data_IF_763512211813
#
_entry.id   IF_763512211813
#
_cell.length_a   1.000
_cell.length_b   1.000
_cell.length_c   1.000
_cell.angle_alpha   90.00
_cell.angle_beta   90.00
_cell.angle_gamma   90.00
#
_symmetry.space_group_name_H-M   'P 1'
#
loop_
_entity.id
_entity.type
_entity.pdbx_description
1 polymer ?
#
# COMPACT_ATOMS: atom_id res chain seq x y z
N UNK A 1 42.76 38.55 43.69
CA UNK A 1 43.53 37.33 43.49
C UNK A 1 42.67 36.17 43.31
N UNK A 2 42.89 35.27 42.31
CA UNK A 2 42.35 34.33 41.24
C UNK A 2 41.75 32.76 42.39
N UNK A 3 40.74 32.60 41.65
CA UNK A 3 40.42 31.48 41.53
C UNK A 3 39.15 30.97 40.77
N UNK A 4 39.05 30.59 39.58
CA UNK A 4 38.86 29.71 38.33
C UNK A 4 37.80 28.52 38.50
N UNK A 5 37.28 28.68 37.61
CA UNK A 5 36.36 27.25 36.63
C UNK A 5 35.34 26.73 37.81
N UNK A 6 34.11 26.36 36.96
CA UNK A 6 33.93 26.00 35.39
C UNK A 6 33.10 25.90 35.42
N UNK A 7 32.36 26.39 34.64
CA UNK A 7 30.79 26.28 33.97
C UNK A 7 30.61 24.17 33.06
N UNK A 8 30.21 23.85 33.98
CA UNK A 8 29.63 22.08 33.55
C UNK A 8 28.80 22.34 31.73
N UNK A 9 29.05 22.71 30.83
CA UNK A 9 28.12 22.73 29.56
C UNK A 9 27.88 21.20 29.71
N UNK A 10 26.53 20.64 30.50
CA UNK A 10 26.19 19.69 29.74
C UNK A 10 25.09 19.77 28.85
N UNK A 11 25.63 20.13 27.30
CA UNK A 11 24.69 19.86 26.46
C UNK A 11 23.63 18.55 27.18
N UNK A 12 22.20 18.73 27.31
CA UNK A 12 21.35 18.06 27.06
C UNK A 12 21.83 17.83 25.46
N UNK A 13 22.41 16.77 25.21
CA UNK A 13 22.16 15.71 23.75
C UNK A 13 20.69 15.97 23.56
N UNK A 14 19.95 16.71 22.95
CA UNK A 14 18.84 16.30 22.41
C UNK A 14 19.03 15.53 21.34
N UNK A 15 18.67 13.43 22.49
CA UNK A 15 18.65 12.86 22.44
C UNK A 15 17.24 12.66 21.25
N UNK A 16 17.45 13.12 19.87
CA UNK A 16 16.86 12.70 18.87
C UNK A 16 17.45 11.05 18.57
N UNK A 17 16.66 10.18 19.16
CA UNK A 17 17.06 8.69 19.51
C UNK A 17 16.49 8.65 17.54
N UNK A 18 17.68 8.80 16.61
CA UNK A 18 17.59 8.82 15.20
C UNK A 18 17.41 7.00 15.32
N UNK A 19 16.75 6.00 16.17
CA UNK A 19 16.64 5.01 15.65
C UNK A 19 15.11 4.75 15.29
N UNK A 20 14.34 5.19 13.87
CA UNK A 20 15.29 3.81 12.96
C UNK A 20 15.18 4.38 11.71
N UNK A 21 15.98 4.75 10.68
CA UNK A 21 15.53 4.95 9.43
C UNK A 21 16.14 3.49 8.53
N UNK A 22 16.27 2.43 8.62
CA UNK A 22 16.58 1.20 8.27
C UNK A 22 15.27 0.49 8.07
N UNK A 23 14.59 0.34 9.32
CA UNK A 23 12.89 -0.50 8.97
C UNK A 23 12.00 0.32 7.47
N UNK A 24 12.34 1.25 7.82
CA UNK A 24 10.91 2.28 6.92
C UNK A 24 11.44 2.43 5.40
N UNK A 25 12.39 2.10 4.54
CA UNK A 25 12.76 2.08 3.98
C UNK A 25 12.72 0.99 2.92
N UNK A 26 12.79 -0.56 3.88
CA UNK A 26 12.15 -1.97 3.66
C UNK A 26 10.71 -1.80 2.99
N UNK A 27 9.92 -0.92 3.97
CA UNK A 27 8.50 -0.97 3.88
C UNK A 27 8.43 -0.38 3.38
N UNK A 28 8.69 0.14 2.60
CA UNK A 28 8.57 1.31 1.19
C UNK A 28 8.35 0.07 -0.09
N UNK A 29 9.38 0.34 -0.01
CA UNK A 29 9.99 -1.14 -1.46
C UNK A 29 9.20 -2.68 -1.33
N UNK A 30 8.76 -2.84 0.19
CA UNK A 30 7.46 -4.03 0.14
C UNK A 30 6.20 -3.63 0.00
N UNK A 31 6.07 -2.66 -0.10
CA UNK A 31 4.81 -2.04 -0.50
C UNK A 31 4.89 -1.71 -1.95
N UNK A 32 5.69 -1.60 -2.56
CA UNK A 32 5.74 -1.52 -4.16
C UNK A 32 5.95 -3.02 -4.49
N UNK A 33 5.90 -3.72 -3.90
CA UNK A 33 6.15 -5.17 -4.65
C UNK A 33 4.60 -5.50 -4.82
N UNK A 34 3.82 -5.38 -3.20
CA UNK A 34 2.61 -5.86 -3.41
C UNK A 34 1.94 -5.36 -4.20
N UNK A 35 2.14 -3.96 -4.52
CA UNK A 35 1.42 -3.01 -5.08
C UNK A 35 1.57 -4.04 -6.85
N UNK A 36 2.50 -4.04 -7.40
CA UNK A 36 3.18 -4.84 -8.46
C UNK A 36 2.25 -6.08 -8.58
N UNK A 37 2.84 -6.91 -7.66
CA UNK A 37 2.00 -8.06 -8.01
C UNK A 37 0.37 -7.84 -7.92
N UNK A 38 -0.26 -6.77 -7.16
CA UNK A 38 -1.92 -6.79 -7.49
C UNK A 38 -2.33 -6.15 -8.83
N UNK A 39 -1.38 -5.30 -9.08
CA UNK A 39 -1.52 -4.91 -10.88
C UNK A 39 -1.13 -5.98 -11.75
N UNK A 40 0.08 -6.83 -12.00
CA UNK A 40 0.31 -7.73 -12.68
C UNK A 40 -0.87 -8.65 -12.35
N UNK A 41 -1.54 -9.50 -11.51
CA UNK A 41 -2.46 -10.19 -11.55
C UNK A 41 -4.14 -9.51 -12.32
N UNK A 42 -3.99 -8.25 -12.00
CA UNK A 42 -5.24 -7.61 -12.57
C UNK A 42 -5.08 -7.57 -14.16
N UNK A 43 -3.96 -7.92 -14.54
CA UNK A 43 -3.14 -7.69 -16.02
C UNK A 43 -3.10 -9.13 -16.77
N UNK A 44 -2.79 -10.02 -15.98
CA UNK A 44 -3.07 -11.34 -16.12
C UNK A 44 -4.57 -11.78 -16.46
N UNK A 45 -5.62 -11.50 -15.44
CA UNK A 45 -6.70 -11.97 -16.03
C UNK A 45 -7.86 -11.20 -16.55
N UNK A 46 -7.33 -9.86 -16.97
CA UNK A 46 -8.49 -8.57 -17.47
C UNK A 46 -8.67 -9.54 -19.04
N UNK A 47 -9.04 -9.36 -19.46
CA UNK A 47 -9.41 -9.73 -21.11
C UNK A 47 -8.95 -8.00 -21.85
N UNK A 48 -8.93 -7.34 -21.60
CA UNK A 48 -8.14 -5.99 -22.34
C UNK A 48 -7.54 -6.53 -22.92
N UNK A 49 -6.64 -6.05 -24.36
CA UNK A 49 -5.56 -5.87 -25.03
C UNK A 49 -4.79 -5.31 -24.46
N UNK A 50 -4.83 -4.28 -24.14
CA UNK A 50 -3.95 -3.33 -23.27
C UNK A 50 -3.46 -3.73 -21.62
N UNK A 51 -2.39 -2.95 -21.68
CA UNK A 51 -2.05 -2.98 -20.06
C UNK A 51 -2.85 -1.61 -18.69
N UNK A 52 -3.20 -2.32 -17.71
CA UNK A 52 -3.28 -1.00 -16.64
C UNK A 52 -1.88 -1.00 -15.82
N UNK A 53 -2.36 0.21 -15.33
CA UNK A 53 -1.30 0.84 -14.44
C UNK A 53 -1.97 1.20 -13.31
N UNK A 54 -1.72 1.46 -11.84
CA UNK A 54 -2.09 1.81 -11.20
C UNK A 54 -1.42 3.56 -10.71
N UNK A 55 -2.64 4.32 -10.33
CA UNK A 55 -2.91 5.57 -9.93
C UNK A 55 -3.32 5.88 -8.68
N UNK A 56 -2.98 6.77 -7.45
CA UNK A 56 -3.39 7.62 -6.23
C UNK A 56 -3.13 5.85 -5.36
N UNK A 57 -2.18 5.64 -5.48
CA UNK A 57 -1.70 4.46 -4.14
C UNK A 57 -1.87 4.78 -2.80
N UNK A 58 -2.07 4.39 -1.84
CA UNK A 58 -2.06 4.51 -0.42
C UNK A 58 -1.98 3.14 0.36
N UNK A 59 -1.30 2.84 0.95
CA UNK A 59 -0.72 1.90 2.05
C UNK A 59 -2.43 2.02 3.13
N UNK A 60 -2.87 1.17 3.25
CA UNK A 60 -4.21 1.56 4.13
C UNK A 60 -3.83 1.00 5.75
N UNK A 61 -3.26 -0.14 5.66
CA UNK A 61 -2.85 -1.12 6.34
C UNK A 61 -1.44 -1.73 6.85
N UNK A 62 -0.33 -1.98 7.31
CA UNK A 62 0.51 -3.02 7.06
C UNK A 62 0.57 -4.41 8.79
N UNK A 63 1.29 -5.01 8.29
CA UNK A 63 0.94 -5.99 9.55
C UNK A 63 2.14 -7.29 9.75
N UNK A 64 2.34 -7.14 10.50
CA UNK A 64 3.99 -8.06 10.30
C UNK A 64 2.97 -9.51 11.13
N UNK A 65 3.09 -10.32 10.02
CA UNK A 65 2.38 -11.77 10.11
C UNK A 65 3.55 -12.71 10.60
N UNK A 66 4.86 -13.21 10.67
CA UNK A 66 5.42 -13.99 10.90
C UNK A 66 7.39 -12.84 10.66
N UNK A 67 8.33 -13.81 10.57
CA UNK A 67 9.64 -13.76 10.61
C UNK A 67 9.84 -12.96 8.70
N UNK A 68 10.49 -11.31 9.16
CA UNK A 68 10.28 -10.82 7.66
C UNK A 68 8.93 -11.17 6.66
N UNK A 69 7.98 -11.13 7.59
CA UNK A 69 7.09 -11.35 6.77
C UNK A 69 5.74 -10.82 6.87
N UNK A 70 5.32 -9.61 6.40
CA UNK A 70 4.34 -8.77 6.46
C UNK A 70 2.94 -8.79 5.26
N UNK A 71 1.82 -8.16 5.75
CA UNK A 71 0.69 -8.20 5.27
C UNK A 71 0.55 -6.81 4.48
N UNK A 72 -0.14 -6.45 3.51
CA UNK A 72 -0.34 -4.77 3.36
C UNK A 72 -1.95 -4.86 2.39
N UNK A 73 -2.48 -3.99 3.52
CA UNK A 73 -3.72 -3.64 2.43
C UNK A 73 -3.27 -2.52 1.98
N UNK A 74 -3.81 -2.40 0.68
CA UNK A 74 -3.25 -0.96 -0.03
C UNK A 74 -5.21 -0.69 -0.73
N UNK A 75 -4.75 0.60 -1.25
CA UNK A 75 -6.12 1.09 -2.18
C UNK A 75 -4.85 2.00 -3.47
N UNK A 76 -5.93 1.53 -4.35
CA UNK A 76 -5.50 2.44 -5.57
C UNK A 76 -5.77 2.68 -6.82
N UNK A 77 -5.93 3.67 -7.42
CA UNK A 77 -7.01 3.48 -8.41
C UNK A 77 -6.20 2.89 -9.74
N UNK A 78 -6.83 2.48 -10.50
CA UNK A 78 -6.34 1.64 -12.12
C UNK A 78 -6.86 1.91 -13.42
N UNK A 79 -5.74 2.35 -14.15
CA UNK A 79 -6.19 2.98 -15.41
C UNK A 79 -5.69 2.27 -16.84
N UNK A 80 -6.13 2.09 -17.78
CA UNK A 80 -5.53 2.11 -19.07
C UNK A 80 -4.59 2.96 -19.49
N UNK A 81 -4.00 2.08 -20.04
CA UNK A 81 -2.43 2.63 -20.52
C UNK A 81 -2.67 2.43 -22.58
N UNK A 82 -1.55 2.88 -23.24
CA UNK A 82 -1.82 2.60 -24.12
C UNK A 82 -0.68 1.19 -25.09
N UNK A 83 -0.40 0.57 -24.15
CA UNK A 83 0.77 -0.67 -24.35
C UNK A 83 0.24 -1.73 -24.58
N UNK A 84 0.12 -2.27 -25.23
CA UNK A 84 -0.36 -3.94 -25.21
C UNK A 84 0.54 -4.39 -24.24
N UNK A 85 -0.54 -6.43 -23.61
CA UNK A 85 0.44 -7.18 -23.25
C UNK A 85 1.32 -7.58 -23.59
N UNK A 86 1.87 -7.48 -24.79
CA UNK A 86 2.34 -8.58 -24.97
C UNK A 86 3.40 -8.03 -25.98
N UNK A 87 3.66 -6.59 -26.02
CA UNK A 87 4.83 -5.59 -26.18
C UNK A 87 5.90 -5.70 -25.32
N UNK A 88 7.40 -6.15 -26.06
CA UNK A 88 8.55 -5.90 -24.93
C UNK A 88 8.39 -4.31 -24.47
N UNK A 89 8.61 -4.11 -22.87
CA UNK A 89 8.56 -2.80 -22.57
C UNK A 89 8.84 -2.73 -20.95
N UNK A 90 8.86 -1.90 -20.33
CA UNK A 90 8.31 -1.14 -18.91
C UNK A 90 6.56 -1.36 -18.82
N UNK A 91 5.97 -2.19 -18.18
CA UNK A 91 4.95 -1.35 -17.49
C UNK A 91 4.78 -0.38 -17.14
N UNK A 92 5.56 -0.17 -16.13
CA UNK A 92 5.72 1.12 -15.28
C UNK A 92 6.28 2.43 -15.98
N UNK A 93 6.55 2.55 -17.36
CA UNK A 93 6.86 3.51 -18.18
C UNK A 93 5.65 3.61 -19.24
N UNK A 94 4.68 3.05 -19.00
CA UNK A 94 4.06 3.07 -20.27
C UNK A 94 2.89 4.39 -20.03
N UNK A 95 2.41 5.15 -20.94
CA UNK A 95 1.88 6.18 -20.94
C UNK A 95 0.05 5.64 -20.83
N UNK A 96 -0.69 6.32 -20.25
CA UNK A 96 -2.40 6.51 -19.51
C UNK A 96 -2.79 6.56 -21.05
N UNK A 97 -3.88 5.68 -21.52
CA UNK A 97 -4.81 6.07 -22.18
C UNK A 97 -5.51 7.14 -22.42
N UNK A 98 -5.85 8.37 -23.57
CA UNK A 98 -6.12 9.52 -23.43
C UNK A 98 -7.95 9.14 -24.05
N UNK A 99 -8.30 7.63 -23.66
CA UNK A 99 -9.24 7.80 -24.03
C UNK A 99 -10.07 8.16 -22.90
N UNK A 100 -11.66 8.58 -22.55
CA UNK A 100 -12.58 9.11 -21.45
C UNK A 100 -12.83 7.89 -20.17
N UNK A 101 -11.80 6.78 -20.03
CA UNK A 101 -12.14 5.83 -19.20
C UNK A 101 -11.83 6.66 -18.07
N UNK A 102 -12.60 6.66 -16.84
CA UNK A 102 -12.11 7.64 -15.37
C UNK A 102 -11.22 5.87 -15.05
N UNK A 103 -10.21 6.30 -13.98
CA UNK A 103 -9.63 5.78 -13.03
C UNK A 103 -10.67 4.53 -12.09
N UNK A 104 -10.24 3.62 -11.86
CA UNK A 104 -11.37 2.68 -11.29
C UNK A 104 -10.41 2.41 -10.20
N UNK A 105 -11.47 2.95 -8.94
CA UNK A 105 -10.86 2.05 -7.34
C UNK A 105 -10.77 0.86 -7.03
N UNK A 106 -9.66 0.12 -6.57
CA UNK A 106 -9.20 -1.20 -6.22
C UNK A 106 -8.50 -1.02 -4.76
N UNK A 107 -8.60 -2.14 -4.24
CA UNK A 107 -7.98 -2.70 -2.72
C UNK A 107 -7.46 -4.03 -2.98
N UNK A 108 -6.43 -4.42 -2.54
CA UNK A 108 -5.84 -5.50 -2.46
C UNK A 108 -4.96 -5.89 -0.97
N UNK A 109 -5.46 -7.23 -0.60
CA UNK A 109 -4.54 -7.82 0.38
C UNK A 109 -3.17 -8.96 0.41
N UNK A 110 -2.00 -8.48 0.17
CA UNK A 110 -0.91 -8.72 -0.50
C UNK A 110 -0.39 -9.38 0.57
N UNK A 111 0.44 -10.34 0.80
CA UNK A 111 1.61 -10.97 1.73
C UNK A 111 2.39 -10.98 0.98
N UNK A 112 3.71 -10.43 1.63
CA UNK A 112 5.29 -10.28 1.44
C UNK A 112 5.63 -10.92 2.39
N UNK A 113 6.75 -11.57 1.91
CA UNK A 113 7.69 -12.07 2.60
C UNK A 113 9.16 -12.03 1.45
N UNK A 114 10.23 -12.55 2.63
CA UNK A 114 11.78 -12.45 1.64
C UNK A 114 11.64 -13.21 0.56
N UNK A 115 11.05 -14.21 0.53
CA UNK A 115 10.50 -15.62 -0.35
C UNK A 115 9.88 -15.41 -1.36
N UNK A 116 8.72 -15.01 -1.04
CA UNK A 116 7.52 -15.10 -1.64
C UNK A 116 6.56 -13.80 -1.50
N UNK A 117 5.32 -14.22 -2.43
CA UNK A 117 4.55 -12.80 -2.78
C UNK A 117 3.49 -13.24 -3.09
N UNK A 118 2.20 -13.08 -2.18
CA UNK A 118 1.50 -14.11 -2.15
C UNK A 118 0.15 -12.90 -2.08
N UNK A 119 -0.62 -12.79 -3.26
CA UNK A 119 -2.40 -12.17 -3.24
C UNK A 119 -3.12 -12.57 -2.60
N UNK A 120 -3.50 -12.59 -1.70
CA UNK A 120 -4.86 -13.00 -0.37
C UNK A 120 -6.24 -12.71 -0.85
N UNK A 121 -6.61 -11.35 -1.50
CA UNK A 121 -7.40 -11.03 -1.92
C UNK A 121 -7.16 -9.55 -3.23
N UNK A 122 -8.28 -9.06 -4.03
CA UNK A 122 -8.55 -8.36 -4.75
C UNK A 122 -9.56 -7.83 -5.37
N UNK A 123 -10.27 -6.83 -5.29
CA UNK A 123 -11.11 -5.59 -5.47
C UNK A 123 -11.55 -4.67 -6.41
N UNK A 124 -11.86 -4.44 -7.55
CA UNK A 124 -12.17 -3.27 -8.14
C UNK A 124 -13.34 -2.67 -8.58
N UNK A 125 -13.76 -1.63 -8.24
CA UNK A 125 -14.96 -0.99 -8.53
C UNK A 125 -15.51 -0.29 -7.05
N UNK A 126 -16.83 -0.17 -7.27
CA UNK A 126 -17.64 0.51 -6.25
C UNK A 126 -17.54 0.01 -4.79
N UNK A 127 -17.18 -1.26 -4.77
CA UNK A 127 -16.97 -2.21 -3.36
C UNK A 127 -15.46 -2.55 -2.81
N UNK A 128 -14.73 -1.71 -3.85
CA UNK A 128 -13.57 -1.75 -3.54
C UNK A 128 -12.58 -0.56 -2.23
N UNK A 129 -14.18 0.12 -1.96
CA UNK A 129 -13.92 0.71 -0.29
C UNK A 129 -15.35 1.11 -0.10
N UNK A 130 -15.76 -0.17 1.02
CA UNK A 130 -16.62 -0.43 2.10
C UNK A 130 -16.49 -1.33 3.24
N UNK A 131 -16.09 -1.01 4.22
CA UNK A 131 -16.44 -1.48 5.18
C UNK A 131 -17.01 -0.27 5.87
N UNK A 132 -18.13 0.26 6.19
CA UNK A 132 -19.20 0.57 7.25
C UNK A 132 -20.49 1.02 6.29
N UNK A 133 -21.40 0.61 6.57
CA UNK A 133 -22.87 0.68 7.47
C UNK A 133 -23.69 1.37 5.87
N UNK A 134 -25.20 0.09 5.66
CA UNK A 134 -26.06 0.80 5.22
C UNK A 134 -26.63 1.56 4.11
N UNK A 135 -27.63 1.00 2.80
CA UNK A 135 -28.65 0.80 2.54
C UNK A 135 -28.63 0.05 0.81
N UNK A 136 -29.66 -0.87 1.61
CA UNK A 136 -31.24 -1.38 0.75
C UNK A 136 -30.78 -1.02 -1.26
N UNK A 137 -31.08 -2.10 -1.79
CA UNK A 137 -32.04 -2.98 -2.41
C UNK A 137 -31.80 -4.44 -2.90
N UNK A 138 -32.01 -5.36 -1.96
CA UNK A 138 -32.56 -6.61 -3.07
C UNK A 138 -32.03 -7.24 -3.89
N UNK A 139 -31.39 -8.59 -3.86
CA UNK A 139 -31.77 -9.83 -4.69
C UNK A 139 -30.93 -11.19 -3.94
N UNK A 140 -31.22 -12.45 -3.35
CA UNK A 140 -30.28 -13.68 -2.75
C UNK A 140 -29.67 -14.30 -3.74
N UNK A 141 -28.58 -14.65 -2.96
CA UNK A 141 -28.13 -15.74 -2.95
C UNK A 141 -27.39 -16.05 -1.53
N UNK A 142 -27.08 -17.63 -0.97
CA UNK A 142 -26.55 -17.46 0.53
C UNK A 142 -25.03 -17.60 0.15
N UNK A 143 -23.68 -17.06 0.94
CA UNK A 143 -22.81 -17.73 1.55
C UNK A 143 -22.63 -18.13 2.98
N UNK A 144 -22.76 -18.70 3.23
CA UNK A 144 -22.32 -18.59 4.80
C UNK A 144 -20.86 -19.04 4.73
N UNK A 145 -19.99 -17.65 5.67
CA UNK A 145 -18.57 -18.24 6.76
C UNK A 145 -18.94 -17.39 7.95
N UNK A 146 -19.68 -17.96 8.75
CA UNK A 146 -19.47 -17.06 10.07
C UNK A 146 -17.91 -17.24 10.02
N UNK A 147 -17.11 -16.28 10.65
CA UNK A 147 -15.93 -16.71 11.60
C UNK A 147 -16.41 -15.72 13.01
N UNK A 148 -16.33 -16.24 14.03
CA UNK A 148 -16.95 -15.15 14.92
C UNK A 148 -15.39 -15.05 16.00
N UNK A 149 -15.23 -13.94 16.27
CA UNK A 149 -14.48 -13.34 17.63
C UNK A 149 -13.14 -13.01 17.97
N UNK A 150 -12.39 -11.83 17.92
CA UNK A 150 -11.92 -10.99 19.24
C UNK A 150 -10.19 -11.42 18.53
N UNK A 151 -9.19 -11.00 18.62
CA UNK A 151 -9.08 -9.81 19.86
C UNK A 151 -8.48 -8.87 18.53
N UNK A 152 -8.70 -6.95 19.26
CA UNK A 152 -8.42 -6.26 18.41
C UNK A 152 -6.87 -5.92 19.69
N UNK A 153 -5.79 -5.70 19.10
CA UNK A 153 -4.39 -5.65 19.54
C UNK A 153 -4.20 -4.32 18.57
N UNK A 154 -4.58 -2.82 19.49
CA UNK A 154 -3.94 -1.73 18.83
C UNK A 154 -2.81 -1.78 19.26
N UNK A 155 -1.68 -2.11 18.52
CA UNK A 155 -0.16 -1.73 18.34
C UNK A 155 -0.09 -0.69 17.46
N UNK A 156 -0.25 0.55 17.83
CA UNK A 156 0.26 1.34 16.67
C UNK A 156 -0.64 1.75 15.03
N UNK A 157 -1.18 2.35 15.02
CA UNK A 157 -2.09 2.99 13.30
C UNK A 157 -0.88 3.80 13.03
N UNK A 158 0.11 2.91 12.14
CA UNK A 158 0.86 4.27 11.93
C UNK A 158 0.29 4.92 10.33
N UNK A 159 -0.49 5.58 10.67
CA UNK A 159 -1.16 6.55 9.74
C UNK A 159 -0.17 7.10 8.74
N UNK A 160 0.48 6.50 7.34
CA UNK A 160 1.11 6.91 6.29
C UNK A 160 0.12 8.14 5.88
N UNK A 161 -0.04 8.87 6.50
CA UNK A 161 -1.10 10.40 6.12
C UNK A 161 -0.13 11.35 5.50
N UNK A 162 0.16 11.48 4.08
CA UNK A 162 0.98 12.98 4.00
C UNK A 162 2.35 13.00 3.36
N UNK A 163 3.06 11.94 2.41
CA UNK A 163 4.11 12.11 1.70
C UNK A 163 3.90 11.44 0.37
N UNK A 164 2.91 12.64 -0.26
CA UNK A 164 2.81 12.96 -1.87
C UNK A 164 3.28 14.24 -2.02
N UNK A 165 3.93 14.62 -1.69
CA UNK A 165 4.28 16.17 -2.07
C UNK A 165 5.66 15.92 -3.14
N UNK A 166 5.44 16.00 -4.44
CA UNK A 166 6.28 16.04 -5.20
C UNK A 166 7.24 17.59 -5.12
N UNK A 167 8.70 17.21 -5.03
CA UNK A 167 9.26 18.69 -5.41
C UNK A 167 11.11 18.27 -4.81
N UNK A 168 11.43 18.08 -6.27
CA UNK A 168 13.02 18.59 -6.41
C UNK A 168 13.21 19.74 -6.47
N UNK A 169 13.87 20.33 -5.88
CA UNK A 169 14.60 21.56 -5.88
C UNK A 169 16.08 21.40 -4.55
#
# INVERSE_FOLDING_TARGET
>A
MMTSASVPLLLSACLCISGLPVVMDNLELLADLALRASVTQINDRSPSFSLYRATNQSVKQVKLVGFNTYEFILNFGLRETVCLKHQPGFPDRCPFSLKLFRSVQCSSYVRVSGDFISLLDLSCGPRALSSSSESSSEERIPQKAQMDRQRVYTLGAIICQHILSWGCD
#
